data_IF_979354928521
#
_entry.id   IF_979354928521
#
_cell.length_a   1.000
_cell.length_b   1.000
_cell.length_c   1.000
_cell.angle_alpha   90.00
_cell.angle_beta   90.00
_cell.angle_gamma   90.00
#
_symmetry.space_group_name_H-M   'P 1'
#
loop_
_entity.id
_entity.type
_entity.pdbx_description
1 polymer ?
#
# COMPACT_ATOMS: atom_id res chain seq x y z
N UNK A 1 3.76 12.23 4.42
CA UNK A 1 3.79 10.76 3.99
C UNK A 1 5.42 11.52 2.81
N UNK A 2 6.84 10.71 3.21
CA UNK A 2 7.94 10.55 3.08
C UNK A 2 8.38 10.20 1.61
N UNK A 3 8.07 8.84 1.44
CA UNK A 3 7.92 8.01 -0.07
C UNK A 3 6.84 7.26 0.17
N UNK A 4 7.21 6.78 -1.19
CA UNK A 4 6.02 5.33 -1.26
C UNK A 4 6.90 4.38 -2.51
N UNK A 5 6.71 2.95 -2.07
CA UNK A 5 7.58 2.52 -2.72
C UNK A 5 6.84 1.23 -3.09
N UNK A 6 6.87 0.66 -4.07
CA UNK A 6 6.03 -0.32 -5.43
C UNK A 6 7.15 -1.17 -5.61
N UNK A 7 7.24 -2.72 -5.62
CA UNK A 7 7.56 -3.30 -6.41
C UNK A 7 6.70 -4.01 -7.02
N UNK A 8 6.88 -4.26 -9.10
CA UNK A 8 6.13 -4.87 -9.77
C UNK A 8 6.95 -6.33 -9.84
N UNK A 9 6.34 -7.26 -9.63
CA UNK A 9 6.35 -8.81 -9.00
C UNK A 9 6.61 -9.08 -10.14
N UNK A 10 6.20 -8.96 -11.80
CA UNK A 10 5.94 -9.50 -12.85
C UNK A 10 7.74 -8.91 -13.53
N UNK A 11 7.79 -8.18 -13.43
CA UNK A 11 9.15 -7.17 -14.52
C UNK A 11 10.18 -7.34 -13.05
N UNK A 12 10.12 -7.28 -11.85
CA UNK A 12 10.77 -6.90 -10.56
C UNK A 12 11.34 -6.08 -10.83
N UNK A 13 11.09 -4.99 -11.01
CA UNK A 13 11.62 -3.56 -10.93
C UNK A 13 10.93 -2.72 -9.90
N UNK A 14 11.66 -2.05 -8.89
CA UNK A 14 11.03 -1.03 -8.34
C UNK A 14 10.74 0.54 -8.37
N UNK A 15 9.60 1.15 -8.02
CA UNK A 15 9.55 2.19 -9.00
C UNK A 15 8.79 2.98 -6.83
N UNK A 16 9.76 4.19 -6.69
CA UNK A 16 9.71 4.54 -5.98
C UNK A 16 9.45 6.22 -6.06
N UNK A 17 8.65 6.86 -5.28
CA UNK A 17 8.43 8.77 -5.11
C UNK A 17 9.05 8.93 -3.55
N UNK A 18 9.57 10.12 -3.53
CA UNK A 18 9.71 10.71 -2.68
C UNK A 18 9.61 12.02 -2.21
N UNK A 19 9.62 12.94 -1.39
CA UNK A 19 9.66 14.26 -1.29
C UNK A 19 11.20 14.93 -0.76
N UNK A 20 12.46 13.45 -0.67
CA UNK A 20 13.94 14.03 -0.52
C UNK A 20 14.42 13.13 -1.19
N UNK A 21 16.27 13.41 -1.57
CA UNK A 21 16.66 12.67 -2.59
C UNK A 21 17.19 11.73 -1.51
N UNK A 22 17.65 10.26 -1.86
CA UNK A 22 18.76 9.62 -1.69
C UNK A 22 19.33 8.63 -2.65
N UNK A 23 20.33 8.07 -2.43
CA UNK A 23 20.58 7.11 -3.11
C UNK A 23 20.52 5.85 -3.23
N UNK A 24 19.97 5.56 -4.81
CA UNK A 24 19.15 4.33 -5.33
C UNK A 24 19.51 4.02 -6.49
N UNK A 25 19.28 2.39 -7.16
CA UNK A 25 20.26 1.92 -8.28
C UNK A 25 18.71 1.98 -8.87
N UNK A 26 17.24 1.71 -8.32
CA UNK A 26 16.36 1.95 -8.48
C UNK A 26 16.24 3.37 -9.53
N UNK A 27 14.27 2.64 -10.45
CA UNK A 27 13.86 3.75 -10.95
C UNK A 27 13.14 4.45 -9.87
N UNK A 28 13.12 5.96 -9.80
CA UNK A 28 12.84 6.62 -8.51
C UNK A 28 12.31 8.32 -8.99
N UNK A 29 11.43 8.76 -7.95
CA UNK A 29 11.02 10.97 -8.98
C UNK A 29 10.89 11.07 -7.21
N UNK A 30 11.63 11.84 -7.70
CA UNK A 30 11.53 13.28 -6.61
C UNK A 30 10.91 14.78 -6.54
N UNK A 31 10.13 14.68 -5.49
CA UNK A 31 9.38 16.28 -5.49
C UNK A 31 9.64 16.54 -4.69
N UNK A 32 9.14 17.87 -5.08
CA UNK A 32 9.48 19.41 -3.57
C UNK A 32 8.01 19.14 -2.52
N UNK A 33 7.45 18.80 -3.14
CA UNK A 33 6.16 18.81 -2.29
C UNK A 33 5.12 17.05 -1.75
N UNK A 34 4.79 16.46 -1.04
CA UNK A 34 3.63 15.49 -0.68
C UNK A 34 2.95 15.50 -1.74
N UNK A 35 2.25 16.54 -2.05
CA UNK A 35 0.98 16.81 -2.83
C UNK A 35 1.52 16.56 -4.29
N UNK A 36 2.56 17.06 -5.03
CA UNK A 36 3.32 16.83 -5.96
C UNK A 36 3.70 15.29 -6.47
N UNK A 37 4.27 14.52 -5.05
CA UNK A 37 4.79 12.91 -4.98
C UNK A 37 3.09 12.19 -5.45
N UNK A 38 2.28 12.40 -4.42
CA UNK A 38 0.92 12.19 -4.58
C UNK A 38 -0.29 12.26 -6.19
N UNK A 39 0.68 12.76 -6.64
CA UNK A 39 -0.23 13.19 -8.23
C UNK A 39 0.63 12.31 -8.62
N UNK A 40 1.99 12.64 -9.01
CA UNK A 40 2.85 11.59 -9.74
C UNK A 40 3.03 10.06 -9.75
N UNK A 41 2.10 9.88 -8.52
CA UNK A 41 2.09 8.48 -7.73
C UNK A 41 0.82 7.69 -8.78
N UNK A 42 -0.31 8.71 -8.27
CA UNK A 42 -1.36 8.23 -8.79
C UNK A 42 -1.18 8.29 -10.63
N UNK A 43 -0.63 9.22 -10.94
CA UNK A 43 -0.83 9.30 -12.77
C UNK A 43 0.14 8.05 -13.29
N UNK A 44 1.21 7.29 -12.40
CA UNK A 44 1.60 6.08 -12.37
C UNK A 44 0.74 5.21 -12.40
N UNK A 45 0.37 5.16 -11.05
CA UNK A 45 -1.21 3.94 -10.47
C UNK A 45 -2.01 4.02 -11.53
N UNK A 46 -2.79 4.41 -12.27
CA UNK A 46 -3.76 4.54 -13.14
C UNK A 46 -3.26 4.33 -14.16
N UNK A 47 -2.10 4.05 -14.91
CA UNK A 47 -1.43 3.70 -16.49
C UNK A 47 -1.12 2.37 -15.55
N UNK A 48 -0.84 1.79 -14.53
CA UNK A 48 -0.28 0.56 -14.08
C UNK A 48 -1.30 -0.09 -13.17
N UNK A 49 -2.51 0.06 -12.93
CA UNK A 49 -2.85 -0.18 -12.09
C UNK A 49 -3.11 -2.32 -12.08
N UNK A 50 -2.48 -2.56 -11.11
CA UNK A 50 -2.16 -4.23 -11.05
C UNK A 50 -3.62 -5.03 -10.39
N UNK A 51 -3.91 -6.24 -10.74
CA UNK A 51 -4.96 -7.14 -10.60
C UNK A 51 -4.97 -7.47 -9.19
N UNK A 52 -3.81 -7.49 -8.92
CA UNK A 52 -3.49 -7.69 -7.28
C UNK A 52 -2.34 -7.04 -6.27
N UNK A 53 -2.98 -6.64 -5.42
CA UNK A 53 -1.80 -5.78 -4.79
C UNK A 53 -1.47 -6.75 -3.32
N UNK A 54 0.02 -6.54 -3.30
CA UNK A 54 0.46 -7.24 -1.64
C UNK A 54 0.75 -6.81 -0.99
N UNK A 55 1.53 -6.81 0.06
CA UNK A 55 2.53 -6.33 1.13
C UNK A 55 2.13 -7.18 2.48
N UNK A 56 2.85 -6.49 3.54
CA UNK A 56 2.86 -6.94 4.77
C UNK A 56 1.91 -6.26 5.32
N UNK A 57 0.55 -6.44 6.35
CA UNK A 57 -0.34 -5.69 6.61
C UNK A 57 -0.59 -4.75 5.12
N UNK A 58 -0.71 -4.56 4.41
CA UNK A 58 -1.07 -3.92 3.19
C UNK A 58 -2.55 -3.30 3.82
N UNK A 59 -3.19 -4.30 3.82
CA UNK A 59 -4.74 -4.11 3.93
C UNK A 59 -5.09 -3.18 5.43
N UNK A 60 -4.84 -3.21 6.68
CA UNK A 60 -4.60 -2.75 7.35
C UNK A 60 -4.05 -0.91 7.55
N UNK A 61 -3.13 -1.21 6.84
CA UNK A 61 -1.80 -0.07 6.81
C UNK A 61 -1.67 1.10 5.63
N UNK A 62 -0.77 0.23 4.71
CA UNK A 62 -0.62 0.97 3.66
C UNK A 62 -1.53 1.61 2.57
N UNK A 63 -2.51 0.89 2.27
CA UNK A 63 -4.03 1.38 1.45
C UNK A 63 -4.86 2.44 2.07
N UNK A 64 -4.95 2.03 3.59
CA UNK A 64 -5.76 3.12 4.54
C UNK A 64 -4.93 4.21 4.25
N UNK A 65 -3.81 4.23 4.45
CA UNK A 65 -2.91 5.38 4.67
C UNK A 65 -2.97 6.12 3.42
N UNK A 66 -2.58 5.83 2.47
CA UNK A 66 -2.12 6.29 1.33
C UNK A 66 -3.62 6.91 0.96
N UNK A 67 -4.83 6.14 1.25
CA UNK A 67 -6.30 6.33 0.62
C UNK A 67 -6.48 7.68 1.47
N UNK A 68 -6.56 8.02 2.74
CA UNK A 68 -6.58 8.68 3.00
C UNK A 68 -5.51 9.93 3.05
N UNK A 69 -4.50 9.91 2.85
CA UNK A 69 -3.55 11.21 2.07
C UNK A 69 -3.73 11.89 1.68
N UNK A 70 -4.18 10.85 -0.01
CA UNK A 70 -4.97 11.10 -0.89
C UNK A 70 -6.38 12.08 -1.02
N UNK A 71 -7.00 11.16 -0.23
CA UNK A 71 -8.43 12.32 0.10
C UNK A 71 -8.56 13.40 0.66
N UNK A 72 -7.12 13.31 1.65
CA UNK A 72 -6.75 14.26 2.76
C UNK A 72 -6.19 15.81 1.62
N UNK A 73 -5.52 15.50 0.98
CA UNK A 73 -4.42 16.59 -0.05
C UNK A 73 -5.27 16.62 -1.45
N UNK A 74 -5.68 16.10 -2.17
CA UNK A 74 -6.15 15.91 -3.27
C UNK A 74 -7.31 16.17 -3.17
N UNK A 75 -8.20 15.23 -2.62
CA UNK A 75 -9.52 15.37 -2.13
C UNK A 75 -10.10 13.77 -3.01
N UNK A 76 -11.12 13.34 -2.55
CA UNK A 76 -12.59 12.24 -2.76
C UNK A 76 -12.03 11.36 -4.25
N UNK A 77 -12.17 12.39 -5.28
CA UNK A 77 -12.10 11.81 -6.94
C UNK A 77 -10.62 11.89 -7.17
N UNK A 78 -9.91 12.24 -6.50
CA UNK A 78 -8.51 11.80 -6.51
C UNK A 78 -7.99 10.22 -5.99
N UNK A 79 -8.38 10.10 -4.61
CA UNK A 79 -8.30 8.82 -3.58
C UNK A 79 -9.12 7.89 -3.99
N UNK A 80 -10.39 7.96 -5.25
CA UNK A 80 -11.50 7.06 -5.77
C UNK A 80 -10.61 6.48 -7.29
N UNK A 81 -9.64 7.27 -7.97
CA UNK A 81 -9.24 7.17 -8.75
C UNK A 81 -7.81 5.54 -7.98
N UNK A 82 -7.53 5.33 -7.38
CA UNK A 82 -6.89 4.17 -6.65
C UNK A 82 -7.46 2.79 -7.25
N UNK A 83 -8.98 2.78 -7.39
CA UNK A 83 -9.54 2.14 -8.22
C UNK A 83 -9.66 2.55 -9.86
N UNK A 84 -9.69 1.54 -10.90
CA UNK A 84 -9.42 1.55 -12.05
C UNK A 84 -11.22 1.87 -12.58
N UNK A 85 -12.26 1.30 -11.72
CA UNK A 85 -13.63 1.69 -11.64
C UNK A 85 -13.97 3.25 -11.25
N UNK A 86 -12.71 3.99 -10.44
CA UNK A 86 -13.66 4.45 -9.55
C UNK A 86 -14.06 4.55 -8.35
N UNK A 87 -13.95 3.48 -8.09
CA UNK A 87 -14.99 3.28 -6.76
C UNK A 87 -13.71 2.55 -5.57
N UNK A 88 -13.15 3.44 -4.97
CA UNK A 88 -12.35 3.06 -3.42
C UNK A 88 -13.53 3.71 -2.71
N UNK A 89 -13.82 2.93 -1.47
CA UNK A 89 -14.72 2.65 -0.42
C UNK A 89 -13.82 2.92 1.17
N UNK A 90 -13.75 3.45 2.25
CA UNK A 90 -13.67 3.29 3.56
C UNK A 90 -14.76 2.36 4.30
N UNK A 91 -14.02 1.34 5.01
CA UNK A 91 -15.13 0.40 5.26
C UNK A 91 -14.70 0.34 7.08
N UNK A 92 -15.62 -0.01 7.80
CA UNK A 92 -15.24 -0.61 9.30
C UNK A 92 -15.16 -2.01 9.06
N UNK A 93 -13.98 -2.49 9.87
CA UNK A 93 -13.92 -3.88 10.07
C UNK A 93 -13.29 -4.09 11.53
N UNK A 94 -13.65 -5.13 12.42
CA UNK A 94 -13.30 -5.23 13.57
C UNK A 94 -12.21 -6.54 13.54
N UNK A 95 -10.97 -5.86 14.42
CA UNK A 95 -9.83 -7.25 14.18
C UNK A 95 -9.48 -7.08 15.76
N UNK A 96 -9.72 -8.16 16.28
CA UNK A 96 -9.21 -8.86 17.87
C UNK A 96 -10.18 -8.55 18.53
N UNK A 97 -11.65 -7.73 17.99
CA UNK A 97 -12.29 -6.64 19.29
C UNK A 97 -12.03 -5.63 18.73
N UNK A 98 -10.82 -5.19 17.92
CA UNK A 98 -10.84 -3.47 18.01
C UNK A 98 -11.32 -3.17 16.98
N UNK A 99 -12.28 -1.78 16.63
CA UNK A 99 -12.39 -1.12 15.55
C UNK A 99 -11.55 -0.61 14.41
N UNK A 100 -11.24 -1.03 13.04
CA UNK A 100 -10.10 -0.57 12.26
C UNK A 100 -10.83 -0.42 11.04
N UNK A 101 -9.80 0.15 10.49
CA UNK A 101 -10.56 0.54 8.84
C UNK A 101 -9.49 0.28 7.28
N UNK A 102 -10.12 -0.04 6.74
CA UNK A 102 -9.78 -0.49 5.56
C UNK A 102 -10.71 0.06 4.35
N UNK A 103 -9.80 -0.43 3.08
CA UNK A 103 -10.48 0.32 1.80
C UNK A 103 -10.27 -0.33 1.13
N UNK A 104 -12.21 -0.79 0.26
CA UNK A 104 -12.50 -1.94 -0.77
C UNK A 104 -11.90 -0.88 -1.80
N UNK A 105 -11.00 -1.50 -2.87
CA UNK A 105 -10.30 -0.70 -4.01
C UNK A 105 -11.22 -1.91 -4.89
N UNK A 106 -12.61 -1.08 -5.31
CA UNK A 106 -12.92 -2.19 -6.70
C UNK A 106 -12.17 -2.25 -8.04
N UNK A 107 -11.94 -3.80 -8.59
CA UNK A 107 -10.76 -3.99 -9.53
C UNK A 107 -9.23 -4.63 -9.30
N UNK A 108 -9.21 -4.47 -7.85
CA UNK A 108 -8.13 -4.87 -7.28
C UNK A 108 -8.17 -6.31 -5.93
N UNK A 109 -7.94 -6.68 -6.53
CA UNK A 109 -7.88 -7.67 -4.59
C UNK A 109 -6.43 -7.65 -4.16
N UNK A 110 -6.53 -7.30 -2.75
CA UNK A 110 -5.52 -7.24 -1.93
C UNK A 110 -5.54 -8.62 -1.09
N UNK A 111 -4.56 -9.19 -1.43
CA UNK A 111 -3.87 -10.11 -0.46
C UNK A 111 -2.93 -9.74 0.22
N UNK A 112 -3.12 -9.98 1.83
CA UNK A 112 -2.39 -9.12 3.12
C UNK A 112 -1.54 -10.59 3.05
N UNK A 113 -0.25 -10.23 2.80
CA UNK A 113 0.63 -11.25 3.51
C UNK A 113 0.67 -11.65 4.92
N UNK A 114 0.26 -10.84 5.65
CA UNK A 114 0.02 -11.37 7.26
C UNK A 114 -0.89 -11.83 7.64
N UNK A 115 -1.78 -12.00 6.92
CA UNK A 115 -3.42 -12.57 6.76
C UNK A 115 -2.86 -14.30 6.04
N UNK A 116 -2.20 -14.09 5.48
CA UNK A 116 -1.82 -15.49 4.26
C UNK A 116 -0.54 -16.00 5.72
N UNK A 117 0.29 -15.11 6.46
CA UNK A 117 1.15 -16.00 7.20
C UNK A 117 0.31 -16.66 8.29
N UNK A 118 -0.38 -16.05 8.97
CA UNK A 118 -1.12 -16.36 10.19
C UNK A 118 -2.19 -17.90 9.34
N UNK A 119 -2.92 -17.54 8.90
CA UNK A 119 -3.41 -18.81 7.95
C UNK A 119 -3.14 -20.08 7.93
N UNK A 120 -1.07 -20.11 7.13
CA UNK A 120 -0.92 -21.36 6.29
C UNK A 120 0.35 -21.33 7.32
N UNK A 121 0.48 -20.96 8.17
CA UNK A 121 1.20 -21.41 9.56
C UNK A 121 0.85 -22.02 10.50
N UNK A 122 1.38 -23.04 10.91
CA UNK A 122 1.22 -23.89 12.52
C UNK A 122 1.78 -23.45 13.42
N UNK A 123 2.31 -22.79 13.65
CA UNK A 123 2.83 -22.38 14.97
C UNK A 123 2.47 -20.53 15.43
N UNK A 124 2.18 -20.47 16.23
CA UNK A 124 1.54 -18.67 16.72
C UNK A 124 3.11 -18.20 17.22
N UNK A 125 3.52 -17.26 16.54
CA UNK A 125 4.55 -16.22 17.02
C UNK A 125 3.84 -15.45 18.01
N UNK A 126 5.24 -14.97 18.84
CA UNK A 126 5.35 -13.84 19.63
C UNK A 126 4.90 -12.70 18.86
N UNK A 127 5.56 -12.52 18.30
CA UNK A 127 5.12 -10.83 17.44
C UNK A 127 5.06 -11.58 15.79
N UNK A 128 3.61 -10.58 15.50
CA UNK A 128 3.69 -10.51 13.79
C UNK A 128 4.22 -9.24 13.18
N UNK A 129 5.17 -8.59 13.44
CA UNK A 129 6.07 -7.33 13.04
C UNK A 129 7.07 -8.18 11.53
N UNK A 130 6.80 -7.33 10.74
CA UNK A 130 7.98 -7.80 9.82
C UNK A 130 9.51 -8.17 10.10
N UNK A 131 10.01 -7.48 10.99
CA UNK A 131 11.18 -7.54 11.50
C UNK A 131 11.49 -8.50 12.26
N UNK A 132 10.01 -9.02 13.10
CA UNK A 132 10.23 -10.49 14.06
C UNK A 132 10.05 -11.49 13.29
N UNK A 133 9.15 -11.68 12.09
CA UNK A 133 9.05 -12.71 11.26
C UNK A 133 10.45 -12.85 10.12
N UNK A 134 10.88 -11.93 9.55
CA UNK A 134 12.21 -12.15 8.72
C UNK A 134 12.82 -12.70 9.54
N UNK A 135 13.65 -12.36 11.13
CA UNK A 135 14.14 -13.47 11.86
C UNK A 135 14.06 -14.33 12.14
N UNK A 136 12.67 -15.04 11.77
CA UNK A 136 12.44 -15.93 12.23
C UNK A 136 12.21 -17.28 11.19
N UNK A 137 12.55 -16.50 10.10
CA UNK A 137 11.88 -17.34 8.96
C UNK A 137 13.65 -17.21 7.75
N UNK A 138 14.54 -16.34 8.31
CA UNK A 138 15.55 -15.94 7.09
C UNK A 138 16.67 -16.59 7.88
#
# INVERSE_FOLDING_TARGET
MLSITIKDMVTKKFYIWAVREFETEHEHYIYDSERDMLKGFLEWWVHNTPDILTGWNVNLYDVPYIARRLNRILGEKWMRSLSPWNRANEREIYVQGRKNYAYDVSGINILDYLDLYRKFTYSNQESYRLDHIAFVEL
#
